data_IF_199698332992
#
_entry.id   IF_199698332992
#
_cell.length_a   1.000
_cell.length_b   1.000
_cell.length_c   1.000
_cell.angle_alpha   90.00
_cell.angle_beta   90.00
_cell.angle_gamma   90.00
#
_symmetry.space_group_name_H-M   'P 1'
#
loop_
_entity.id
_entity.type
_entity.pdbx_description
1 polymer ?
#
# COMPACT_ATOMS: atom_id res chain seq x y z
N UNK A 1 49.25 -3.40 -24.71
CA UNK A 1 48.90 -4.29 -25.67
C UNK A 1 48.40 -5.47 -25.59
N UNK A 2 46.92 -6.24 -26.06
CA UNK A 2 46.92 -7.50 -26.23
C UNK A 2 45.16 -7.45 -25.87
N UNK A 3 44.39 -7.11 -26.72
CA UNK A 3 43.56 -7.82 -27.23
C UNK A 3 41.75 -8.12 -26.93
N UNK A 4 40.60 -8.05 -27.65
CA UNK A 4 39.57 -8.20 -27.02
C UNK A 4 38.95 -9.40 -27.99
N UNK A 5 38.55 -10.21 -26.90
CA UNK A 5 37.62 -11.14 -27.56
C UNK A 5 35.67 -10.14 -27.46
N UNK A 6 35.20 -10.18 -28.20
CA UNK A 6 33.87 -9.78 -28.22
C UNK A 6 32.92 -11.58 -28.30
N UNK A 7 32.26 -11.89 -27.65
CA UNK A 7 31.56 -13.00 -28.38
C UNK A 7 29.86 -12.90 -27.59
N UNK A 8 28.85 -12.59 -28.99
CA UNK A 8 27.55 -12.42 -28.82
C UNK A 8 26.87 -13.64 -28.73
N UNK A 9 25.55 -13.57 -28.90
CA UNK A 9 24.59 -15.11 -28.50
C UNK A 9 24.36 -15.82 -27.10
N UNK A 10 22.88 -15.73 -26.95
CA UNK A 10 21.93 -15.18 -27.22
C UNK A 10 20.51 -15.60 -26.23
N UNK A 11 19.47 -14.82 -26.37
CA UNK A 11 18.45 -14.90 -25.78
C UNK A 11 17.93 -16.17 -25.96
N UNK A 12 16.94 -16.96 -25.09
CA UNK A 12 16.33 -18.41 -25.65
C UNK A 12 15.04 -17.92 -24.21
N UNK A 13 14.42 -17.65 -24.49
CA UNK A 13 12.56 -18.00 -23.69
C UNK A 13 12.46 -18.95 -24.19
N UNK A 14 12.03 -19.88 -23.21
CA UNK A 14 11.03 -21.31 -23.70
C UNK A 14 9.95 -20.96 -22.52
N UNK A 15 8.79 -20.70 -23.02
CA UNK A 15 7.18 -20.93 -22.26
C UNK A 15 7.00 -21.80 -23.20
N UNK A 16 6.39 -22.83 -22.59
CA UNK A 16 5.50 -24.09 -23.06
C UNK A 16 5.30 -25.63 -21.85
N UNK A 17 4.16 -25.24 -21.05
CA UNK A 17 3.93 -26.48 -19.76
C UNK A 17 2.54 -26.06 -19.46
N UNK A 18 1.58 -26.14 -20.03
CA UNK A 18 0.31 -26.37 -19.37
C UNK A 18 -0.07 -27.74 -19.40
N UNK A 19 -0.07 -27.97 -18.10
CA UNK A 19 -0.53 -29.56 -17.86
C UNK A 19 -1.77 -29.06 -17.13
N UNK A 20 -2.87 -29.87 -17.67
CA UNK A 20 -4.05 -29.85 -17.20
C UNK A 20 -4.64 -31.12 -17.03
N UNK A 21 -5.72 -31.22 -16.00
CA UNK A 21 -6.02 -32.36 -15.13
C UNK A 21 -7.58 -31.89 -15.85
N UNK A 22 -8.33 -32.82 -16.81
CA UNK A 22 -9.95 -32.75 -16.76
C UNK A 22 -10.60 -33.59 -15.97
N UNK A 23 -11.18 -33.22 -14.57
CA UNK A 23 -12.41 -33.96 -14.74
C UNK A 23 -13.80 -34.10 -15.12
N UNK A 24 -14.19 -34.80 -16.05
CA UNK A 24 -15.60 -35.01 -16.80
C UNK A 24 -16.72 -33.99 -15.88
N UNK A 25 -17.84 -33.90 -16.84
CA UNK A 25 -18.37 -33.45 -16.86
C UNK A 25 -20.14 -33.15 -15.66
N UNK A 26 -21.00 -32.49 -15.05
CA UNK A 26 -22.08 -32.66 -14.94
C UNK A 26 -22.63 -31.38 -15.17
N UNK A 27 -23.90 -31.17 -16.54
CA UNK A 27 -24.67 -29.98 -16.54
C UNK A 27 -25.32 -29.07 -15.96
N UNK A 28 -25.79 -28.37 -15.04
CA UNK A 28 -27.34 -28.07 -15.13
C UNK A 28 -26.95 -26.49 -14.89
N UNK A 29 -27.91 -25.61 -15.94
CA UNK A 29 -28.47 -24.11 -16.01
C UNK A 29 -27.59 -22.75 -15.33
N UNK A 30 -27.30 -22.61 -16.46
CA UNK A 30 -27.85 -21.05 -17.08
C UNK A 30 -28.47 -20.21 -15.92
N UNK A 31 -27.51 -19.39 -15.56
CA UNK A 31 -27.96 -17.95 -15.14
C UNK A 31 -26.51 -16.71 -15.43
N UNK A 32 -26.84 -15.99 -16.17
CA UNK A 32 -25.83 -14.53 -16.43
C UNK A 32 -26.73 -13.35 -16.43
N UNK A 33 -26.30 -12.09 -15.92
CA UNK A 33 -24.82 -11.96 -16.18
C UNK A 33 -24.40 -11.10 -14.84
N UNK A 34 -22.85 -11.04 -14.49
CA UNK A 34 -22.21 -9.57 -14.56
C UNK A 34 -20.78 -9.31 -14.33
N UNK A 35 -20.16 -9.26 -15.22
CA UNK A 35 -19.32 -8.37 -15.35
C UNK A 35 -19.01 -7.60 -14.54
N UNK A 36 -18.38 -7.47 -13.80
CA UNK A 36 -17.46 -6.18 -13.24
C UNK A 36 -16.05 -6.74 -13.02
N UNK A 37 -14.85 -6.16 -13.76
CA UNK A 37 -13.88 -6.36 -13.31
C UNK A 37 -13.57 -5.03 -12.78
N UNK A 38 -13.24 -5.26 -11.27
CA UNK A 38 -12.63 -4.00 -10.72
C UNK A 38 -11.62 -4.24 -9.58
N UNK A 39 -10.63 -3.54 -10.70
CA UNK A 39 -9.49 -3.17 -10.50
C UNK A 39 -9.70 -2.14 -8.87
N UNK A 40 -9.44 -3.25 -7.64
CA UNK A 40 -9.24 -2.19 -6.48
C UNK A 40 -7.70 -1.74 -6.53
N UNK A 41 -6.65 -1.15 -7.50
CA UNK A 41 -5.65 -0.32 -7.40
C UNK A 41 -6.16 0.22 -5.83
N UNK A 42 -5.59 -0.23 -4.98
CA UNK A 42 -5.50 0.62 -3.76
C UNK A 42 -4.74 2.14 -3.58
N UNK A 43 -5.08 2.85 -4.64
CA UNK A 43 -5.23 3.92 -4.61
C UNK A 43 -4.88 4.65 -3.08
N UNK A 44 -3.47 5.06 -3.36
CA UNK A 44 -3.49 5.75 -1.28
C UNK A 44 -3.51 6.96 -1.50
N UNK A 45 -5.07 8.25 -1.75
CA UNK A 45 -5.56 9.14 -2.57
C UNK A 45 -5.30 10.14 -1.51
N UNK A 46 -4.92 9.87 -0.31
CA UNK A 46 -4.08 10.72 0.80
C UNK A 46 -2.70 11.34 0.21
N UNK A 47 -1.57 10.81 0.03
CA UNK A 47 -0.97 10.95 -0.34
C UNK A 47 -0.11 11.40 -1.84
N UNK A 48 -1.20 11.38 -2.70
CA UNK A 48 -0.77 11.84 -4.02
C UNK A 48 -0.85 13.52 -4.04
N UNK A 49 -0.64 14.28 -3.25
CA UNK A 49 -1.56 15.49 -3.37
C UNK A 49 -0.01 16.34 -3.42
N UNK A 50 1.50 15.71 -2.51
CA UNK A 50 2.42 15.98 -3.00
C UNK A 50 3.68 16.04 -3.70
N UNK A 51 4.01 16.81 -4.76
CA UNK A 51 4.86 16.33 -5.65
C UNK A 51 6.57 16.00 -5.73
N UNK A 52 6.74 15.39 -6.12
CA UNK A 52 8.53 14.31 -5.63
C UNK A 52 9.69 15.88 -5.23
N UNK A 53 9.50 16.16 -5.62
CA UNK A 53 10.53 17.86 -5.33
C UNK A 53 10.08 18.43 -3.70
N UNK A 54 8.38 18.65 -3.43
CA UNK A 54 8.32 19.14 -2.11
C UNK A 54 8.73 18.09 -1.44
N UNK A 55 8.36 16.78 -1.54
CA UNK A 55 8.53 15.36 -0.36
C UNK A 55 10.04 15.60 -0.29
N UNK A 56 11.36 15.64 -1.61
CA UNK A 56 12.53 15.91 -1.05
C UNK A 56 12.75 17.24 -0.36
N UNK A 57 11.99 18.31 -0.36
CA UNK A 57 12.15 19.33 0.11
C UNK A 57 12.04 19.14 1.78
N UNK A 58 10.97 18.66 2.02
CA UNK A 58 10.25 17.58 3.37
C UNK A 58 11.31 17.09 3.86
N UNK A 59 12.05 16.21 3.37
CA UNK A 59 12.95 15.18 3.20
C UNK A 59 14.58 15.51 4.15
N UNK A 60 14.52 16.66 3.45
CA UNK A 60 15.77 17.55 3.67
C UNK A 60 15.35 18.56 5.06
N UNK A 61 14.66 19.24 4.89
CA UNK A 61 14.52 20.31 6.39
C UNK A 61 14.34 19.32 7.06
N UNK A 62 13.96 17.63 7.60
CA UNK A 62 13.91 16.88 8.77
C UNK A 62 15.11 16.25 8.66
N UNK A 63 16.28 15.97 8.15
CA UNK A 63 17.29 15.47 7.92
C UNK A 63 17.85 15.91 9.37
N UNK A 64 18.99 14.84 9.86
CA UNK A 64 19.26 14.95 11.44
C UNK A 64 18.20 14.61 12.58
N UNK A 65 16.45 14.98 12.04
CA UNK A 65 15.79 15.04 13.61
C UNK A 65 15.62 13.25 13.58
N UNK A 66 15.21 13.27 14.50
CA UNK A 66 14.88 11.53 15.15
C UNK A 66 13.66 11.33 14.62
N UNK A 67 13.07 10.57 14.45
CA UNK A 67 11.58 9.81 14.03
C UNK A 67 10.87 9.58 15.44
N UNK A 68 10.24 10.76 16.05
CA UNK A 68 9.35 10.29 17.20
C UNK A 68 7.54 10.17 16.94
N UNK A 69 7.35 9.55 17.34
CA UNK A 69 5.85 9.16 17.99
C UNK A 69 5.52 10.94 18.87
N UNK A 70 4.64 11.83 18.50
CA UNK A 70 4.19 13.17 19.29
C UNK A 70 2.69 12.83 20.30
N UNK A 71 2.28 12.13 19.22
CA UNK A 71 0.63 11.85 20.01
C UNK A 71 -0.03 9.77 18.89
N UNK A 72 -0.75 10.07 19.74
CA UNK A 72 -1.92 8.78 19.34
C UNK A 72 -3.05 8.95 20.16
N UNK A 73 -4.20 9.24 19.30
CA UNK A 73 -5.36 10.04 19.46
C UNK A 73 -6.40 9.71 18.94
N UNK A 74 -7.51 9.35 19.42
CA UNK A 74 -8.73 9.47 18.60
C UNK A 74 -9.43 10.44 18.12
N UNK A 75 -10.20 10.86 17.04
CA UNK A 75 -10.35 12.17 16.74
C UNK A 75 -11.84 11.98 15.51
N UNK A 76 -12.97 12.53 15.81
CA UNK A 76 -13.80 12.52 14.67
C UNK A 76 -13.35 13.38 13.30
N UNK A 77 -13.47 12.62 12.55
CA UNK A 77 -13.28 13.23 11.38
C UNK A 77 -14.31 12.89 10.27
N UNK A 78 -14.69 13.38 9.64
CA UNK A 78 -15.85 13.33 8.76
C UNK A 78 -17.49 12.49 9.52
N UNK A 79 -17.75 12.86 10.55
CA UNK A 79 -18.62 12.39 11.35
C UNK A 79 -18.22 10.68 11.74
N UNK A 80 -16.61 10.21 11.73
CA UNK A 80 -16.45 8.81 11.97
C UNK A 80 -15.09 8.84 12.92
N UNK A 81 -15.07 7.75 13.98
CA UNK A 81 -14.07 7.89 14.64
C UNK A 81 -13.02 7.37 14.07
N UNK A 82 -11.74 8.01 14.37
CA UNK A 82 -10.83 7.93 13.31
C UNK A 82 -9.36 7.84 14.64
N UNK A 83 -8.53 7.17 14.46
CA UNK A 83 -7.35 6.76 14.94
C UNK A 83 -6.38 8.11 14.25
N UNK A 84 -5.62 8.37 14.64
CA UNK A 84 -4.65 9.36 14.45
C UNK A 84 -3.25 9.44 15.12
N UNK A 85 -2.38 9.24 14.31
CA UNK A 85 -0.55 9.08 15.15
C UNK A 85 -0.05 9.87 14.23
N UNK A 86 0.09 10.89 15.23
CA UNK A 86 1.06 12.06 14.89
C UNK A 86 2.87 12.29 14.93
N UNK A 87 3.63 12.30 14.42
CA UNK A 87 4.60 11.97 13.92
C UNK A 87 5.49 13.34 13.97
N UNK A 88 6.79 13.50 14.34
CA UNK A 88 7.70 14.41 14.92
C UNK A 88 8.44 14.91 13.50
N UNK A 89 8.53 14.18 12.43
CA UNK A 89 8.85 14.37 11.05
C UNK A 89 7.80 13.57 10.11
N UNK A 90 8.57 14.85 8.76
CA UNK A 90 7.26 13.39 8.03
C UNK A 90 7.72 12.23 7.39
N UNK A 91 6.60 11.29 7.07
CA UNK A 91 6.76 10.23 6.90
C UNK A 91 6.97 10.17 5.15
N UNK A 92 7.73 8.38 4.95
CA UNK A 92 7.88 8.64 3.27
C UNK A 92 6.36 7.86 3.15
N UNK A 93 5.65 8.42 1.99
CA UNK A 93 4.49 8.41 1.47
C UNK A 93 4.54 6.85 0.65
N UNK A 94 5.56 6.77 0.28
CA UNK A 94 6.03 5.48 -0.78
C UNK A 94 6.42 4.04 -0.07
N UNK A 95 5.93 4.08 1.66
CA UNK A 95 6.34 2.97 2.21
C UNK A 95 4.43 2.43 3.19
N UNK A 96 4.35 0.78 2.40
CA UNK A 96 3.26 -0.02 2.83
C UNK A 96 3.30 0.30 4.17
N UNK A 97 2.18 0.98 5.51
CA UNK A 97 1.95 1.41 6.61
C UNK A 97 1.63 0.01 7.18
N UNK A 98 0.84 -0.92 6.36
CA UNK A 98 0.15 -1.93 7.13
C UNK A 98 1.22 -3.02 7.53
N UNK A 99 2.38 -3.07 7.29
CA UNK A 99 3.42 -3.94 7.65
C UNK A 99 4.17 -3.36 8.56
N UNK A 100 3.98 -2.33 9.31
CA UNK A 100 4.83 -1.72 10.43
C UNK A 100 4.42 -1.22 11.14
N UNK A 101 2.94 -0.59 10.86
CA UNK A 101 1.81 -0.61 11.75
C UNK A 101 0.85 -1.12 12.46
N UNK A 102 0.67 -1.94 12.88
CA UNK A 102 -0.48 -3.20 13.42
C UNK A 102 -1.31 -2.20 14.18
N UNK A 103 -2.93 -2.53 14.19
CA UNK A 103 -3.82 -2.46 15.03
C UNK A 103 -4.86 -3.47 15.25
N UNK A 104 -4.74 -4.05 16.28
CA UNK A 104 -5.36 -4.96 17.02
C UNK A 104 -6.40 -4.70 17.81
N UNK A 105 -7.59 -5.41 17.92
CA UNK A 105 -8.53 -5.39 19.11
C UNK A 105 -8.29 -6.33 19.56
N UNK A 106 -8.68 -6.75 21.43
CA UNK A 106 -8.29 -7.56 22.38
C UNK A 106 -9.19 -8.59 22.21
N UNK A 107 -10.46 -8.55 21.65
CA UNK A 107 -11.67 -9.52 21.34
C UNK A 107 -12.08 -9.85 19.50
N UNK A 108 -11.99 -9.00 18.68
CA UNK A 108 -12.28 -9.61 17.54
C UNK A 108 -11.00 -9.25 16.60
N UNK A 109 -9.65 -9.45 16.93
CA UNK A 109 -8.26 -9.47 16.56
C UNK A 109 -8.12 -7.74 15.70
N UNK A 110 -7.11 -8.46 14.33
CA UNK A 110 -6.71 -7.55 13.27
C UNK A 110 -8.26 -6.33 12.96
N UNK A 111 -7.90 -5.41 13.43
CA UNK A 111 -8.61 -4.55 12.68
C UNK A 111 -8.32 -3.64 11.57
N UNK A 112 -9.83 -3.79 10.26
CA UNK A 112 -9.89 -3.70 9.38
C UNK A 112 -9.52 -1.78 8.91
N UNK A 113 -9.52 -1.33 7.91
CA UNK A 113 -8.91 -0.15 7.18
C UNK A 113 -7.70 0.24 6.32
N UNK A 114 -7.69 1.34 6.00
CA UNK A 114 -6.61 1.70 5.29
C UNK A 114 -5.79 2.75 6.04
N UNK A 115 -4.51 2.64 6.45
CA UNK A 115 -3.59 3.75 6.61
C UNK A 115 -3.71 5.03 5.53
N UNK A 116 -4.03 6.11 5.83
CA UNK A 116 -4.57 7.09 5.33
C UNK A 116 -3.25 7.94 5.46
N UNK A 117 -2.11 8.62 4.98
CA UNK A 117 -1.27 9.71 5.18
C UNK A 117 -1.44 11.03 4.69
N UNK A 118 -2.08 11.82 6.03
CA UNK A 118 -1.99 13.31 5.90
C UNK A 118 -0.93 14.07 4.75
N UNK A 119 -2.20 14.92 4.08
CA UNK A 119 -1.19 16.02 3.39
C UNK A 119 0.12 17.17 3.73
N UNK A 120 0.17 17.08 5.34
CA UNK A 120 1.72 17.35 6.13
C UNK A 120 2.72 16.47 5.70
N UNK A 121 2.26 14.68 5.75
CA UNK A 121 3.22 13.54 5.86
C UNK A 121 3.30 13.25 7.41
N UNK A 122 2.52 13.94 8.14
CA UNK A 122 3.27 14.11 9.58
C UNK A 122 1.89 13.31 10.61
N UNK A 123 0.94 13.18 9.85
CA UNK A 123 -0.27 12.31 11.03
C UNK A 123 -0.62 11.36 9.50
N UNK A 124 -0.55 9.82 10.38
CA UNK A 124 -1.16 8.82 9.97
C UNK A 124 -2.62 8.17 10.55
N UNK A 125 -3.38 8.30 9.78
CA UNK A 125 -5.08 7.57 9.79
C UNK A 125 -5.71 6.53 9.84
N UNK A 126 -6.13 6.14 10.40
CA UNK A 126 -7.23 4.89 10.61
C UNK A 126 -8.45 5.38 10.91
N UNK A 127 -9.39 5.21 9.71
CA UNK A 127 -10.64 5.81 9.98
C UNK A 127 -12.05 4.80 9.83
N UNK A 128 -13.05 5.33 10.56
CA UNK A 128 -13.81 4.69 10.83
C UNK A 128 -13.70 2.96 11.48
N UNK A 129 -13.12 3.53 13.10
CA UNK A 129 -13.07 2.34 14.35
C UNK A 129 -14.29 2.35 14.32
N UNK A 130 -14.19 1.31 15.42
CA UNK A 130 -15.89 0.66 15.66
C UNK A 130 -15.52 1.50 16.99
N UNK A 131 -16.74 1.51 17.95
CA UNK A 131 -16.99 2.30 19.05
C UNK A 131 -16.46 1.35 20.25
#
# INVERSE_FOLDING_TARGET
>A
MKKLRVAACMLMLALAGCDNNDNAPTAVKKDAPSEVTKAASSENVSSAKLSAPERQKLAQQSAGKALTLLDLSEVQLDGAATLVLTFSIPLDPDQDFSRVIHVVDKKSGKVDGAWELSDNLKELRLRHLDP
#
